data_IF_451461007835
#
_entry.id   IF_451461007835
#
_cell.length_a   1.000
_cell.length_b   1.000
_cell.length_c   1.000
_cell.angle_alpha   90.00
_cell.angle_beta   90.00
_cell.angle_gamma   90.00
#
_symmetry.space_group_name_H-M   'P 1'
#
loop_
_entity.id
_entity.type
_entity.pdbx_description
1 polymer ?
#
# COMPACT_ATOMS: atom_id res chain seq x y z
N UNK A 1 -8.54 13.89 -12.22
CA UNK A 1 -7.77 15.34 -11.82
C UNK A 1 -5.93 14.47 -11.14
N UNK A 2 -5.17 15.38 -11.96
CA UNK A 2 -3.72 14.72 -11.33
C UNK A 2 -3.27 15.64 -10.27
N UNK A 3 -4.23 16.67 -9.59
CA UNK A 3 -3.66 18.19 -8.18
C UNK A 3 -3.54 16.73 -7.40
N UNK A 4 -4.54 15.97 -6.90
CA UNK A 4 -3.98 15.17 -5.63
C UNK A 4 -3.38 13.98 -5.68
N UNK A 5 -2.75 13.30 -7.19
CA UNK A 5 -1.95 12.28 -7.05
C UNK A 5 -0.64 12.54 -6.15
N UNK A 6 -0.42 11.64 -5.55
CA UNK A 6 0.99 11.81 -4.54
C UNK A 6 2.06 11.55 -5.55
N UNK A 7 2.11 11.10 -6.48
CA UNK A 7 3.69 10.97 -7.42
C UNK A 7 3.56 12.25 -8.26
N UNK A 8 2.96 13.15 -8.35
CA UNK A 8 2.82 14.50 -8.68
C UNK A 8 2.91 15.59 -7.69
N UNK A 9 2.31 15.34 -6.80
CA UNK A 9 2.59 16.80 -5.55
C UNK A 9 3.48 16.14 -4.55
N UNK A 10 4.02 14.76 -3.93
CA UNK A 10 5.22 14.99 -3.67
C UNK A 10 6.24 14.20 -4.23
N UNK A 11 6.40 13.42 -5.15
CA UNK A 11 7.40 12.29 -5.35
C UNK A 11 8.20 13.42 -6.60
N UNK A 12 7.36 13.69 -7.53
CA UNK A 12 7.78 15.49 -8.77
C UNK A 12 8.33 16.21 -8.02
N UNK A 13 7.65 16.63 -6.89
CA UNK A 13 8.42 17.85 -6.27
C UNK A 13 9.48 17.72 -5.73
N UNK A 14 9.49 16.95 -4.80
CA UNK A 14 10.88 15.94 -3.77
C UNK A 14 11.55 15.84 -4.51
N UNK A 15 11.10 15.56 -5.95
CA UNK A 15 13.23 14.77 -7.01
C UNK A 15 13.65 16.03 -7.12
N UNK A 16 12.62 17.52 -7.28
CA UNK A 16 12.77 18.89 -8.43
C UNK A 16 13.79 19.07 -7.31
N UNK A 17 13.08 19.25 -6.11
CA UNK A 17 13.82 19.99 -5.25
C UNK A 17 15.54 19.34 -4.70
N UNK A 18 15.64 17.74 -5.09
CA UNK A 18 16.75 16.97 -4.56
C UNK A 18 17.50 16.97 -5.57
N UNK A 19 17.24 17.82 -7.32
CA UNK A 19 18.00 17.80 -8.18
C UNK A 19 17.72 16.76 -8.86
N UNK A 20 17.21 15.71 -8.82
CA UNK A 20 16.95 14.07 -9.19
C UNK A 20 16.10 14.37 -10.69
N UNK A 21 16.71 13.78 -11.33
CA UNK A 21 16.37 13.46 -12.81
C UNK A 21 14.86 13.03 -13.48
N UNK A 22 14.50 12.06 -12.35
CA UNK A 22 13.07 11.07 -12.41
C UNK A 22 12.68 10.66 -11.25
N UNK A 23 11.82 10.18 -10.99
CA UNK A 23 10.81 9.77 -10.29
C UNK A 23 10.92 7.97 -10.56
N UNK A 24 11.18 6.99 -10.24
CA UNK A 24 11.19 5.49 -10.75
C UNK A 24 9.83 5.22 -10.29
N UNK A 25 9.06 4.27 -11.43
CA UNK A 25 8.10 3.40 -11.35
C UNK A 25 8.38 1.94 -10.82
N UNK A 26 7.77 1.67 -9.80
CA UNK A 26 7.52 0.27 -9.31
C UNK A 26 6.46 -0.60 -9.52
N UNK A 27 5.52 0.23 -9.46
CA UNK A 27 4.29 -0.61 -9.70
C UNK A 27 4.06 -1.69 -10.92
N UNK A 28 3.72 -2.95 -10.51
CA UNK A 28 4.02 -3.82 -11.84
C UNK A 28 2.61 -4.88 -11.28
N UNK A 29 1.54 -4.38 -12.39
CA UNK A 29 -0.17 -5.05 -12.71
C UNK A 29 0.36 -6.58 -13.58
N UNK A 30 1.22 -7.73 -12.88
CA UNK A 30 1.15 -8.64 -13.68
C UNK A 30 -0.26 -8.95 -13.69
N UNK A 31 -0.92 -9.94 -14.83
CA UNK A 31 -1.89 -10.62 -14.81
C UNK A 31 -1.01 -12.13 -14.15
N UNK A 32 -1.42 -11.97 -12.81
CA UNK A 32 -1.04 -13.10 -11.89
C UNK A 32 -1.69 -14.66 -11.85
N UNK A 33 -3.17 -14.63 -11.36
CA UNK A 33 -3.39 -16.04 -11.58
C UNK A 33 -4.51 -15.65 -12.42
N UNK A 34 -5.05 -16.13 -13.33
CA UNK A 34 -6.51 -16.33 -13.99
C UNK A 34 -7.34 -17.00 -12.79
N UNK A 35 -9.04 -16.10 -12.97
CA UNK A 35 -9.63 -16.99 -11.64
C UNK A 35 -10.11 -18.30 -12.45
N UNK A 36 -10.47 -19.20 -11.49
CA UNK A 36 -10.92 -20.59 -11.92
C UNK A 36 -12.20 -20.31 -12.89
N UNK A 37 -13.28 -19.01 -12.43
CA UNK A 37 -14.22 -19.15 -12.86
C UNK A 37 -14.46 -17.42 -13.05
N UNK A 38 -13.80 -16.70 -14.00
CA UNK A 38 -14.08 -15.24 -14.07
C UNK A 38 -15.17 -14.74 -14.09
N UNK A 39 -16.31 -15.22 -14.09
CA UNK A 39 -17.68 -14.33 -13.89
C UNK A 39 -18.06 -14.29 -12.64
N UNK A 40 -17.84 -15.45 -11.56
CA UNK A 40 -17.96 -15.95 -10.45
C UNK A 40 -17.28 -14.98 -9.54
N UNK A 41 -15.61 -14.85 -9.79
CA UNK A 41 -14.67 -14.17 -9.18
C UNK A 41 -15.04 -12.69 -8.48
N UNK A 42 -15.63 -11.91 -9.74
CA UNK A 42 -16.14 -10.44 -9.49
C UNK A 42 -16.92 -10.38 -8.09
N UNK A 43 -18.08 -11.27 -8.01
CA UNK A 43 -19.03 -11.54 -6.97
C UNK A 43 -18.46 -12.25 -5.82
N UNK A 44 -17.69 -12.60 -5.88
CA UNK A 44 -16.78 -13.41 -4.90
C UNK A 44 -15.83 -12.64 -4.35
N UNK A 45 -15.14 -12.12 -4.92
CA UNK A 45 -14.33 -10.74 -3.95
C UNK A 45 -14.93 -9.77 -3.42
N UNK A 46 -16.10 -9.24 -4.26
CA UNK A 46 -16.86 -7.94 -3.15
C UNK A 46 -17.29 -9.27 -1.98
N UNK A 47 -17.65 -9.92 -1.83
CA UNK A 47 -18.17 -11.10 -0.83
C UNK A 47 -17.12 -10.90 0.35
N UNK A 48 -16.15 -11.24 -0.27
CA UNK A 48 -14.69 -11.17 0.97
C UNK A 48 -14.67 -9.85 0.92
N UNK A 49 -14.44 -8.53 0.80
CA UNK A 49 -14.29 -7.96 1.42
C UNK A 49 -15.80 -6.62 1.98
N UNK A 50 -16.39 -7.42 2.14
CA UNK A 50 -17.92 -7.07 2.95
C UNK A 50 -17.59 -7.49 3.84
N UNK A 51 -16.49 -7.36 4.89
CA UNK A 51 -16.18 -7.86 6.25
C UNK A 51 -15.86 -6.52 7.34
N UNK A 52 -16.24 -6.70 8.50
CA UNK A 52 -15.98 -5.76 9.67
C UNK A 52 -14.90 -4.76 9.46
N UNK A 53 -13.29 -5.41 9.27
CA UNK A 53 -12.18 -4.69 9.14
C UNK A 53 -12.11 -3.91 8.06
N UNK A 54 -13.07 -4.28 7.08
CA UNK A 54 -13.03 -3.35 5.72
C UNK A 54 -13.35 -2.26 5.78
N UNK A 55 -15.12 -2.54 6.95
CA UNK A 55 -15.80 -1.46 6.25
C UNK A 55 -15.74 -0.38 7.75
N UNK A 56 -14.81 -0.88 9.16
CA UNK A 56 -13.93 -0.33 9.80
C UNK A 56 -12.78 0.86 9.74
N UNK A 57 -12.34 0.07 8.26
CA UNK A 57 -11.02 0.75 7.58
C UNK A 57 -11.71 2.46 6.82
N UNK A 58 -12.45 1.94 6.25
CA UNK A 58 -12.99 2.44 4.97
C UNK A 58 -14.00 3.52 5.94
N UNK A 59 -14.39 3.42 7.00
CA UNK A 59 -15.13 4.61 7.50
C UNK A 59 -14.06 5.60 8.30
N UNK A 60 -13.03 5.08 8.97
CA UNK A 60 -12.09 5.46 9.74
C UNK A 60 -10.91 6.79 8.76
N UNK A 61 -10.84 5.94 7.56
CA UNK A 61 -10.10 7.00 6.46
C UNK A 61 -11.21 8.35 5.62
N UNK A 62 -12.51 7.92 5.80
CA UNK A 62 -13.24 8.70 5.31
C UNK A 62 -13.50 9.87 6.10
N UNK A 63 -13.46 9.46 7.57
CA UNK A 63 -13.12 10.36 8.48
C UNK A 63 -11.64 11.38 8.33
N UNK A 64 -10.60 11.00 8.17
CA UNK A 64 -9.71 11.08 8.28
C UNK A 64 -9.12 12.09 6.72
N UNK A 65 -10.22 11.87 5.91
CA UNK A 65 -9.57 12.48 4.74
C UNK A 65 -10.75 13.72 4.46
N UNK A 66 -12.09 13.40 5.63
CA UNK A 66 -12.78 15.04 5.45
C UNK A 66 -12.17 15.79 6.52
N UNK A 67 -11.09 15.34 7.75
CA UNK A 67 -10.77 16.19 8.37
C UNK A 67 -9.55 17.00 8.08
N UNK A 68 -9.15 16.23 7.00
CA UNK A 68 -7.89 16.82 6.57
C UNK A 68 -8.13 17.74 5.02
N UNK A 69 -9.35 17.80 4.46
CA UNK A 69 -9.89 18.59 3.84
C UNK A 69 -10.19 19.70 3.90
N UNK A 70 -11.09 19.61 5.27
CA UNK A 70 -11.77 20.49 5.98
C UNK A 70 -10.20 21.71 6.80
N UNK A 71 -9.45 21.04 6.77
CA UNK A 71 -8.12 21.62 7.50
C UNK A 71 -8.16 21.61 9.23
N UNK A 72 -9.49 20.52 9.60
CA UNK A 72 -9.48 20.47 11.03
C UNK A 72 -8.13 19.16 11.53
N UNK A 73 -7.64 18.56 10.48
CA UNK A 73 -6.12 17.71 10.53
C UNK A 73 -5.63 18.02 9.76
N UNK A 74 -4.12 18.62 10.45
CA UNK A 74 -3.04 18.44 9.51
C UNK A 74 -2.38 17.45 8.94
N UNK A 75 -1.35 17.81 7.71
CA UNK A 75 -1.33 16.73 6.71
C UNK A 75 -0.22 15.82 7.34
N UNK A 76 0.49 16.08 8.45
CA UNK A 76 1.73 15.08 9.05
C UNK A 76 0.75 14.21 9.77
N UNK A 77 -0.03 14.81 10.25
CA UNK A 77 -1.40 14.20 11.44
C UNK A 77 -1.98 13.02 10.78
N UNK A 78 -2.39 12.93 9.46
CA UNK A 78 -2.97 12.35 7.89
C UNK A 78 -2.19 11.34 8.08
N UNK A 79 -0.95 11.77 7.31
CA UNK A 79 0.15 10.48 7.23
C UNK A 79 0.30 9.25 8.16
N UNK A 80 0.46 10.14 9.40
CA UNK A 80 0.55 9.35 10.51
C UNK A 80 -0.49 8.54 11.20
N UNK A 81 -1.54 8.84 10.61
CA UNK A 81 -2.61 7.51 11.32
C UNK A 81 -2.65 6.65 9.94
N UNK A 82 -2.73 7.11 8.65
CA UNK A 82 -2.33 6.17 7.71
C UNK A 82 -0.85 5.21 7.74
N UNK A 83 -0.30 5.56 8.38
CA UNK A 83 1.08 4.66 8.86
C UNK A 83 1.10 3.86 10.00
N UNK A 84 -0.35 4.15 10.92
CA UNK A 84 -0.15 3.67 12.00
C UNK A 84 -0.18 1.76 12.23
N UNK A 85 -0.02 1.28 13.03
CA UNK A 85 0.21 -0.21 13.35
C UNK A 85 -1.58 -0.88 13.42
N UNK A 86 -2.34 0.44 13.67
CA UNK A 86 -4.15 -0.15 13.75
C UNK A 86 -4.17 0.21 12.47
N UNK A 87 -4.16 1.05 11.74
CA UNK A 87 -4.38 1.11 10.34
C UNK A 87 -3.72 0.08 9.67
N UNK A 88 -2.60 -0.56 9.52
CA UNK A 88 -2.09 -1.46 9.09
C UNK A 88 -2.47 -2.80 9.23
N UNK A 89 -3.15 -3.05 10.11
CA UNK A 89 -3.45 -4.75 10.87
C UNK A 89 -4.98 -4.03 10.26
N UNK A 90 -5.82 -3.69 10.44
CA UNK A 90 -6.83 -3.30 9.63
C UNK A 90 -7.03 -3.60 8.08
N UNK A 91 -5.71 -3.07 7.47
CA UNK A 91 -5.82 -3.70 5.99
C UNK A 91 -5.60 -4.76 5.78
N UNK A 92 -4.55 -5.13 6.84
CA UNK A 92 -4.06 -6.75 6.65
C UNK A 92 -5.49 -7.51 6.77
N UNK A 93 -5.88 -7.42 8.22
CA UNK A 93 -7.40 -8.02 8.26
C UNK A 93 -8.27 -7.79 7.10
N UNK A 94 -8.20 -7.02 7.02
CA UNK A 94 -9.64 -6.93 5.93
C UNK A 94 -9.71 -7.07 4.56
N UNK A 95 -8.02 -7.39 3.73
CA UNK A 95 -7.67 -7.74 2.68
C UNK A 95 -7.01 -9.06 2.75
N UNK A 96 -5.76 -8.98 3.08
CA UNK A 96 -5.22 -10.67 3.52
C UNK A 96 -5.98 -11.74 4.11
N UNK A 97 -6.32 -11.04 5.50
CA UNK A 97 -7.01 -12.38 6.55
C UNK A 97 -7.92 -12.49 5.97
N UNK A 98 -8.80 -11.49 5.49
CA UNK A 98 -10.63 -11.94 4.39
C UNK A 98 -10.37 -13.22 3.79
N UNK A 99 -9.52 -12.80 2.25
CA UNK A 99 -8.83 -13.69 1.67
C UNK A 99 -8.52 -14.58 1.61
N UNK A 100 -7.63 -14.69 3.01
CA UNK A 100 -6.87 -15.90 3.38
C UNK A 100 -8.56 -17.54 3.72
N UNK A 101 -9.08 -16.61 4.42
CA UNK A 101 -9.83 -17.47 5.49
C UNK A 101 -11.29 -17.54 4.95
N UNK A 102 -11.29 -16.59 3.25
CA UNK A 102 -12.44 -17.29 2.62
C UNK A 102 -12.45 -18.74 1.77
N UNK A 103 -13.87 -19.08 1.64
CA UNK A 103 -14.14 -20.68 0.85
C UNK A 103 -15.14 -20.15 -0.30
N UNK A 104 -14.71 -19.90 -1.30
CA UNK A 104 -15.50 -19.60 -2.11
C UNK A 104 -15.60 -20.95 -3.11
N UNK A 105 -16.26 -21.18 -3.82
CA UNK A 105 -16.63 -21.95 -5.14
C UNK A 105 -15.60 -21.69 -6.47
N UNK A 106 -14.99 -20.86 -6.56
CA UNK A 106 -13.88 -20.46 -7.82
C UNK A 106 -12.85 -20.57 -6.70
N UNK A 107 -12.32 -20.84 -6.13
CA UNK A 107 -11.16 -20.19 -5.37
C UNK A 107 -10.81 -18.96 -5.15
N UNK A 108 -11.94 -17.54 -5.06
CA UNK A 108 -11.37 -16.39 -5.14
C UNK A 108 -10.81 -15.99 -4.47
N UNK A 109 -10.60 -16.06 -3.25
CA UNK A 109 -9.53 -15.31 -1.99
C UNK A 109 -8.30 -16.10 -2.15
N UNK A 110 -7.96 -17.25 -2.49
CA UNK A 110 -6.63 -18.14 -2.71
C UNK A 110 -6.13 -17.14 -4.65
N UNK A 111 -7.22 -17.07 -5.65
CA UNK A 111 -6.78 -16.37 -6.37
C UNK A 111 -6.18 -14.95 -6.58
N UNK A 112 -6.91 -13.67 -5.72
CA UNK A 112 -6.46 -12.93 -5.04
C UNK A 112 -4.89 -12.63 -4.37
N UNK A 113 -4.79 -13.53 -3.28
CA UNK A 113 -3.77 -13.80 -2.49
C UNK A 113 -2.09 -13.86 -3.61
N UNK A 114 -2.71 -14.93 -4.41
CA UNK A 114 -1.63 -15.20 -5.04
C UNK A 114 -1.11 -14.23 -6.49
N UNK A 115 -2.35 -13.37 -6.75
CA UNK A 115 -2.19 -11.86 -7.13
C UNK A 115 -1.46 -11.05 -6.75
N UNK A 116 -1.55 -11.12 -5.71
CA UNK A 116 -1.04 -9.76 -4.56
C UNK A 116 -0.05 -9.79 -4.15
N UNK A 117 0.58 -11.31 -4.17
CA UNK A 117 1.90 -11.52 -3.26
C UNK A 117 2.35 -11.15 -4.52
N UNK A 118 2.48 -11.84 -5.36
CA UNK A 118 2.98 -11.32 -6.54
C UNK A 118 3.53 -10.09 -7.41
N UNK A 119 2.57 -9.42 -7.10
CA UNK A 119 2.32 -7.68 -7.54
C UNK A 119 3.43 -7.28 -6.07
N UNK A 120 2.80 -7.84 -5.06
CA UNK A 120 4.45 -6.84 -3.76
C UNK A 120 5.46 -7.66 -4.06
N UNK A 121 6.21 -8.57 -4.34
CA UNK A 121 7.25 -9.18 -4.44
C UNK A 121 7.40 -8.49 -5.92
N UNK A 122 7.07 -8.14 -7.16
CA UNK A 122 7.49 -7.71 -8.12
C UNK A 122 7.91 -5.93 -7.84
N UNK A 123 7.13 -5.63 -7.19
CA UNK A 123 6.90 -3.90 -6.79
C UNK A 123 8.47 -4.19 -5.84
N UNK A 124 8.76 -4.85 -4.87
CA UNK A 124 10.01 -5.00 -4.14
C UNK A 124 11.22 -5.25 -5.23
N UNK A 125 11.14 -6.00 -6.08
CA UNK A 125 12.15 -6.38 -6.64
C UNK A 125 12.75 -4.90 -7.48
N UNK A 126 11.34 -4.20 -7.95
CA UNK A 126 11.78 -3.06 -8.47
C UNK A 126 12.20 -2.22 -8.05
N UNK A 127 12.04 -1.72 -6.76
CA UNK A 127 12.56 -0.76 -5.60
C UNK A 127 13.97 -1.43 -5.46
N UNK A 128 14.45 -2.55 -5.35
CA UNK A 128 15.60 -3.13 -4.57
C UNK A 128 16.60 -2.96 -6.50
N UNK A 129 16.27 -2.83 -7.53
CA UNK A 129 16.97 -2.28 -8.97
C UNK A 129 17.20 -0.72 -9.05
N UNK A 130 16.57 -0.02 -8.39
CA UNK A 130 16.96 1.32 -8.25
C UNK A 130 17.30 1.85 -6.64
N UNK A 131 17.31 1.53 -6.26
CA UNK A 131 18.24 1.67 -4.73
C UNK A 131 19.07 1.28 -5.22
N UNK A 132 20.16 2.66 -4.81
CA UNK A 132 21.79 2.97 -4.55
C UNK A 132 22.50 2.66 -3.67
N UNK A 133 23.76 2.26 -3.44
CA UNK A 133 24.66 2.00 -2.40
C UNK A 133 24.68 3.27 -1.69
N UNK A 134 24.65 3.44 -0.43
CA UNK A 134 24.84 4.57 0.56
C UNK A 134 23.76 5.63 0.18
N UNK A 135 22.27 4.97 -0.46
CA UNK A 135 21.52 6.15 -0.79
C UNK A 135 20.04 6.09 -0.02
N UNK A 136 19.61 6.93 0.13
CA UNK A 136 18.19 7.15 0.89
C UNK A 136 17.17 7.32 0.19
N UNK A 137 15.97 6.20 -0.05
CA UNK A 137 14.77 6.24 -0.56
C UNK A 137 14.04 6.19 0.24
N UNK A 138 12.96 7.09 -0.40
CA UNK A 138 11.29 7.63 -0.23
C UNK A 138 10.59 6.32 -0.91
N UNK A 139 9.53 5.27 -0.90
CA UNK A 139 8.99 5.00 -1.81
C UNK A 139 7.37 5.44 -1.37
N UNK A 140 6.84 5.98 -1.85
CA UNK A 140 5.43 5.96 -1.73
C UNK A 140 4.50 5.26 -2.43
N UNK A 141 3.04 4.80 -2.35
CA UNK A 141 2.68 3.52 -2.08
C UNK A 141 1.49 3.36 -1.43
N UNK A 142 0.38 2.99 -2.10
CA UNK A 142 -1.47 2.88 -1.31
C UNK A 142 -0.58 1.92 0.39
N UNK A 143 -1.61 2.20 1.46
CA UNK A 143 -1.49 1.71 2.61
C UNK A 143 -1.43 -0.13 2.77
N UNK A 144 -2.33 -0.49 1.87
CA UNK A 144 -2.26 -2.13 1.57
C UNK A 144 -0.61 -2.32 1.16
N UNK A 145 0.21 -1.71 0.63
CA UNK A 145 1.20 -2.65 0.32
C UNK A 145 2.52 -2.45 1.05
N UNK A 146 1.93 -1.39 2.39
CA UNK A 146 2.79 -1.02 3.65
C UNK A 146 3.66 -2.31 4.14
N UNK A 147 2.60 -3.28 3.95
CA UNK A 147 3.22 -4.12 5.14
C UNK A 147 3.96 -5.33 4.58
N UNK A 148 3.87 -5.41 3.00
CA UNK A 148 4.38 -6.42 2.27
C UNK A 148 6.09 -5.35 2.13
N UNK A 149 6.12 -4.25 1.50
CA UNK A 149 7.41 -3.75 1.48
C UNK A 149 8.07 -3.83 2.82
N UNK A 150 7.84 -3.36 3.97
CA UNK A 150 8.25 -3.79 5.71
C UNK A 150 8.75 -5.20 5.55
N UNK A 151 8.27 -6.42 5.42
CA UNK A 151 8.39 -7.44 5.76
C UNK A 151 9.44 -7.79 4.41
N UNK A 152 9.30 -7.37 3.20
CA UNK A 152 10.17 -8.27 2.34
C UNK A 152 11.54 -7.20 1.75
N UNK A 153 11.60 -6.04 1.87
CA UNK A 153 12.65 -5.02 2.02
C UNK A 153 13.32 -5.63 3.50
N UNK A 154 12.55 -5.30 4.65
CA UNK A 154 13.51 -6.02 5.64
C UNK A 154 13.66 -7.39 6.12
N UNK A 155 13.73 -8.40 4.96
CA UNK A 155 14.19 -9.97 4.71
C UNK A 155 16.15 -9.33 3.96
N UNK A 156 16.48 -8.16 3.54
CA UNK A 156 17.78 -7.72 3.02
C UNK A 156 18.86 -7.26 3.95
N UNK A 157 19.63 -7.99 4.22
CA UNK A 157 20.88 -7.31 4.85
C UNK A 157 21.45 -6.37 4.64
N UNK A 158 21.38 -5.49 3.44
CA UNK A 158 21.85 -4.62 3.19
C UNK A 158 20.98 -3.61 3.03
N UNK A 159 19.80 -3.22 3.34
CA UNK A 159 18.75 -2.47 3.25
C UNK A 159 18.40 -2.18 5.06
N UNK A 160 18.35 -0.76 4.86
CA UNK A 160 17.65 -0.47 6.57
C UNK A 160 16.28 0.56 6.36
N UNK A 161 15.58 -0.41 6.85
CA UNK A 161 14.49 0.30 6.92
C UNK A 161 13.93 1.16 8.01
N UNK A 162 13.80 2.66 7.65
CA UNK A 162 13.48 3.57 8.50
C UNK A 162 12.15 3.77 8.87
N UNK A 163 12.11 3.63 10.49
CA UNK A 163 10.15 4.27 10.88
C UNK A 163 10.38 4.85 10.15
N UNK A 164 8.64 5.14 9.18
CA UNK A 164 7.93 6.34 8.65
C UNK A 164 7.40 7.07 9.86
N UNK A 165 7.21 6.76 10.94
CA UNK A 165 6.43 7.22 12.17
C UNK A 165 7.24 8.39 13.09
N UNK A 166 8.61 7.73 13.07
CA UNK A 166 9.56 8.70 13.86
C UNK A 166 9.91 9.38 12.52
N UNK A 167 10.30 9.68 11.37
CA UNK A 167 10.32 10.83 10.80
C UNK A 167 9.10 11.73 10.70
N UNK A 168 7.65 11.01 10.57
CA UNK A 168 7.11 12.02 10.73
C UNK A 168 6.47 12.39 12.51
N UNK A 169 7.31 11.76 12.95
CA UNK A 169 6.99 12.59 14.63
C UNK A 169 8.26 13.88 14.89
N UNK A 170 9.15 14.05 13.79
CA UNK A 170 10.35 15.17 13.74
C UNK A 170 9.26 16.05 13.58
N UNK A 171 9.62 17.38 14.31
CA UNK A 171 8.45 18.62 14.22
C UNK A 171 9.60 20.24 12.95
#
# INVERSE_FOLDING_TARGET
DTRHNENVVIAARLAVRLGLDRVDRVDDQMSGSDPKDPEAYGPEISAIWDNAPTKQRLAEYEEWDAAMEDGSMPILEWYRRYNSPASLALAMEGDFGAAAGARTPSDAGQTYLAYWETRNLRMVANIRQVIGTDTRTLAIVGVSHKPYYDRYLGMMSNIELVDTLEVLAED
#
